data_IF_378913260063
#
_entry.id   IF_378913260063
#
_cell.length_a   1.000
_cell.length_b   1.000
_cell.length_c   1.000
_cell.angle_alpha   90.00
_cell.angle_beta   90.00
_cell.angle_gamma   90.00
#
_symmetry.space_group_name_H-M   'P 1'
#
loop_
_entity.id
_entity.type
_entity.pdbx_description
1 polymer ?
#
# COMPACT_ATOMS: atom_id res chain seq x y z
N UNK A 1 37.27 6.16 1.48
CA UNK A 1 36.01 6.02 1.01
C UNK A 1 35.93 4.94 0.65
N UNK A 2 36.88 4.09 -0.27
CA UNK A 2 36.59 2.91 -0.86
C UNK A 2 36.29 1.56 0.16
N UNK A 3 37.01 1.58 1.25
CA UNK A 3 36.57 0.83 2.39
C UNK A 3 35.48 1.16 2.94
N UNK A 4 34.86 1.96 3.28
CA UNK A 4 33.59 2.66 3.85
C UNK A 4 32.26 1.80 2.44
N UNK A 5 32.42 2.19 1.39
CA UNK A 5 31.47 1.72 0.20
C UNK A 5 31.57 0.12 0.26
N UNK A 6 32.65 -0.51 0.38
CA UNK A 6 32.73 -2.16 0.53
C UNK A 6 32.34 -2.83 1.63
N UNK A 7 32.21 -1.66 2.93
CA UNK A 7 31.79 -2.38 3.98
C UNK A 7 29.89 -1.86 3.72
N UNK A 8 29.61 -0.99 3.53
CA UNK A 8 28.46 -1.10 3.08
C UNK A 8 27.59 -1.61 1.86
N UNK A 9 28.62 -1.95 1.41
CA UNK A 9 28.18 -3.49 0.61
C UNK A 9 28.12 -4.54 0.94
N UNK A 10 28.51 -5.06 2.11
CA UNK A 10 28.22 -6.12 2.30
C UNK A 10 27.11 -6.74 2.79
N UNK A 11 27.06 -7.90 2.74
CA UNK A 11 25.68 -8.82 2.70
C UNK A 11 25.55 -8.66 4.30
N UNK A 12 26.21 -9.13 5.02
CA UNK A 12 25.96 -8.64 6.28
C UNK A 12 25.39 -7.82 7.53
N UNK A 13 25.99 -6.62 6.62
CA UNK A 13 25.39 -5.34 6.92
C UNK A 13 24.15 -4.88 6.14
N UNK A 14 23.96 -5.62 5.47
CA UNK A 14 22.17 -5.59 4.59
C UNK A 14 21.49 -6.15 5.36
N UNK A 15 21.74 -7.29 6.02
CA UNK A 15 20.67 -8.20 6.92
C UNK A 15 20.75 -7.64 8.08
N UNK A 16 21.70 -7.22 8.84
CA UNK A 16 20.89 -6.50 10.02
C UNK A 16 20.53 -5.31 10.22
N UNK A 17 20.50 -4.39 8.85
CA UNK A 17 19.88 -3.15 8.74
C UNK A 17 18.23 -3.50 8.27
N UNK A 18 17.95 -4.98 7.81
CA UNK A 18 16.74 -5.03 7.54
C UNK A 18 15.86 -5.75 9.00
N UNK A 19 16.73 -6.37 9.67
CA UNK A 19 16.71 -6.82 10.96
C UNK A 19 16.28 -5.81 11.89
N UNK A 20 16.75 -4.66 12.01
CA UNK A 20 16.44 -3.74 12.54
C UNK A 20 15.63 -2.99 11.88
N UNK A 21 14.79 -3.03 11.22
CA UNK A 21 13.69 -2.26 10.69
C UNK A 21 13.06 -3.31 10.86
N UNK A 22 12.53 -4.63 10.64
CA UNK A 22 11.77 -5.44 10.81
C UNK A 22 11.04 -5.07 12.35
N UNK A 23 11.94 -5.04 13.55
CA UNK A 23 11.87 -4.77 14.91
C UNK A 23 10.99 -3.36 14.81
N UNK A 24 11.74 -2.36 14.42
CA UNK A 24 10.76 -1.30 14.10
C UNK A 24 9.37 -1.26 14.00
N UNK A 25 9.38 -2.40 12.74
CA UNK A 25 8.19 -2.01 12.13
C UNK A 25 6.93 -2.76 12.67
N UNK A 26 7.43 -4.21 13.66
CA UNK A 26 6.57 -4.79 14.73
C UNK A 26 5.94 -4.08 15.25
N UNK A 27 7.28 -3.06 16.16
CA UNK A 27 6.83 -2.12 17.13
C UNK A 27 5.59 -1.29 16.51
N UNK A 28 6.22 -0.70 15.75
CA UNK A 28 5.07 0.60 14.93
C UNK A 28 4.01 0.05 14.48
N UNK A 29 3.36 -1.20 14.07
CA UNK A 29 2.79 -2.10 13.91
C UNK A 29 1.60 -2.28 15.11
N UNK A 30 2.19 -1.98 16.58
CA UNK A 30 1.63 -2.57 17.96
C UNK A 30 1.05 -0.97 18.58
N UNK A 31 1.72 -0.11 18.61
CA UNK A 31 1.57 1.29 18.69
C UNK A 31 1.14 2.04 17.80
N UNK A 32 0.04 3.07 18.79
CA UNK A 32 -0.89 4.18 18.15
C UNK A 32 0.13 4.90 16.81
N UNK A 33 -0.17 5.29 15.62
CA UNK A 33 0.79 5.58 14.71
C UNK A 33 -0.14 7.42 15.29
N UNK A 34 -0.83 7.96 15.64
CA UNK A 34 -1.40 9.08 16.30
C UNK A 34 -1.83 9.64 14.93
N UNK A 35 -2.63 9.17 14.08
CA UNK A 35 -3.54 9.78 13.01
C UNK A 35 -4.67 11.07 14.26
N UNK A 36 -4.69 12.38 13.54
CA UNK A 36 -5.42 13.47 14.55
C UNK A 36 -6.87 13.01 13.62
N UNK A 37 -7.74 12.62 14.28
CA UNK A 37 -8.92 12.72 13.80
C UNK A 37 -9.51 14.27 14.08
N UNK A 38 -10.47 14.76 13.03
CA UNK A 38 -10.27 16.27 13.38
C UNK A 38 -11.48 16.49 14.73
N UNK A 39 -11.85 15.74 14.92
CA UNK A 39 -12.72 15.99 16.21
C UNK A 39 -11.64 16.23 17.64
N UNK A 40 -10.57 16.12 17.92
CA UNK A 40 -10.19 16.16 19.35
C UNK A 40 -9.50 17.89 19.30
N UNK A 41 -9.57 18.65 18.67
CA UNK A 41 -9.49 20.30 18.53
C UNK A 41 -10.53 20.82 19.11
N UNK A 42 -11.82 20.16 19.61
CA UNK A 42 -12.92 21.26 19.95
C UNK A 42 -13.22 20.43 21.32
N UNK A 43 -12.93 19.22 21.79
CA UNK A 43 -12.85 18.69 23.14
C UNK A 43 -12.06 19.31 24.38
N UNK A 44 -11.21 20.07 23.81
CA UNK A 44 -10.10 21.03 25.10
C UNK A 44 -10.81 21.50 25.73
N UNK A 45 -11.82 22.16 25.46
CA UNK A 45 -12.78 23.65 26.11
C UNK A 45 -13.30 23.65 27.19
N UNK A 46 -12.94 22.02 27.90
CA UNK A 46 -13.62 22.23 28.86
C UNK A 46 -13.10 20.96 30.22
N UNK A 47 -12.29 20.65 29.95
CA UNK A 47 -11.19 20.27 31.25
C UNK A 47 -10.07 20.86 31.92
N UNK A 48 -10.58 21.79 33.44
CA UNK A 48 -10.02 22.20 34.20
C UNK A 48 -9.78 21.52 35.62
N UNK A 49 -10.00 20.47 35.42
CA UNK A 49 -9.55 19.20 36.62
C UNK A 49 -9.26 17.81 36.75
N UNK A 50 -8.18 17.91 37.16
CA UNK A 50 -7.10 16.73 37.08
C UNK A 50 -6.24 15.94 36.54
N UNK A 51 -4.65 16.36 36.95
CA UNK A 51 -3.75 16.10 36.49
C UNK A 51 -3.51 15.17 36.84
N UNK A 52 -3.81 13.69 36.39
CA UNK A 52 -2.86 12.35 36.78
C UNK A 52 -3.18 11.41 35.53
N UNK A 53 -2.40 11.58 34.54
CA UNK A 53 -1.73 10.10 33.60
C UNK A 53 -0.70 11.09 32.25
N UNK A 54 -0.30 12.03 32.63
CA UNK A 54 0.72 12.89 31.48
C UNK A 54 1.90 11.87 31.17
N UNK A 55 2.47 10.85 32.12
CA UNK A 55 3.93 10.55 31.58
C UNK A 55 3.56 8.74 30.68
N UNK A 56 2.56 8.37 31.08
CA UNK A 56 2.44 7.24 30.15
C UNK A 56 1.86 7.04 28.72
N UNK A 57 1.01 7.99 28.36
CA UNK A 57 0.52 8.70 27.41
C UNK A 57 1.24 9.15 26.27
N UNK A 58 2.64 9.40 27.14
CA UNK A 58 3.86 9.78 25.82
C UNK A 58 4.36 8.86 25.24
N UNK A 59 3.89 7.72 25.31
CA UNK A 59 4.83 6.67 24.52
C UNK A 59 3.97 5.78 24.04
N UNK A 60 2.95 5.70 24.49
CA UNK A 60 1.37 5.02 23.34
C UNK A 60 1.59 5.91 22.02
N UNK A 61 1.62 6.82 22.06
CA UNK A 61 1.70 7.74 20.63
C UNK A 61 2.51 8.53 19.54
N UNK A 62 3.68 7.61 19.79
CA UNK A 62 5.21 7.98 19.28
C UNK A 62 5.09 6.97 17.84
N UNK A 63 5.17 7.83 16.49
CA UNK A 63 4.65 7.38 15.64
C UNK A 63 6.51 6.81 15.11
N UNK A 64 6.12 5.96 14.96
CA UNK A 64 7.35 4.92 15.06
C UNK A 64 7.82 5.31 13.17
N UNK A 65 6.67 4.92 12.10
CA UNK A 65 7.06 5.06 10.52
C UNK A 65 7.61 6.49 10.43
N UNK A 66 7.23 7.44 11.48
CA UNK A 66 7.17 9.05 10.94
C UNK A 66 8.98 9.22 11.96
N UNK A 67 9.40 8.06 12.74
CA UNK A 67 10.31 8.51 13.35
C UNK A 67 11.93 8.99 12.57
N UNK A 68 12.33 9.46 13.35
CA UNK A 68 13.92 10.13 12.73
C UNK A 68 15.21 8.75 12.13
N UNK A 69 14.96 7.60 13.38
CA UNK A 69 15.45 6.60 13.30
C UNK A 69 14.98 5.65 12.67
N UNK A 70 13.61 5.35 12.31
CA UNK A 70 12.98 4.84 11.09
C UNK A 70 13.81 4.79 9.43
N UNK A 71 13.12 6.13 9.54
CA UNK A 71 13.92 6.86 7.94
C UNK A 71 15.29 6.70 7.82
N UNK A 72 16.53 7.09 9.23
CA UNK A 72 17.49 6.30 9.08
C UNK A 72 17.56 5.44 8.45
N UNK A 73 17.52 4.07 9.19
CA UNK A 73 17.73 3.19 8.61
C UNK A 73 17.63 2.74 7.41
N UNK A 74 16.16 3.07 6.85
CA UNK A 74 15.56 3.21 5.60
C UNK A 74 16.58 3.78 4.36
N UNK A 75 17.03 4.72 5.18
CA UNK A 75 17.87 5.20 4.21
C UNK A 75 18.90 4.81 3.53
N UNK A 76 19.92 4.33 4.82
CA UNK A 76 21.17 3.48 5.38
C UNK A 76 20.87 2.30 4.24
N UNK A 77 19.64 1.89 3.94
CA UNK A 77 19.20 0.27 3.22
C UNK A 77 19.63 0.67 2.46
N UNK A 78 18.66 1.92 1.59
CA UNK A 78 18.63 2.81 0.63
C UNK A 78 20.20 2.41 -0.26
N UNK A 79 21.03 2.97 0.64
CA UNK A 79 22.26 3.49 -0.23
C UNK A 79 22.94 2.16 0.45
N UNK A 80 22.97 0.81 1.06
CA UNK A 80 23.41 -0.33 1.04
C UNK A 80 23.20 -1.12 -0.22
N UNK A 81 21.71 -0.99 -0.40
CA UNK A 81 21.19 -1.77 -1.58
C UNK A 81 21.94 -1.11 -3.23
N UNK A 82 21.87 0.11 -2.91
CA UNK A 82 22.80 0.74 -4.05
C UNK A 82 24.10 0.65 -4.55
N UNK A 83 24.83 0.34 -3.05
CA UNK A 83 26.66 0.09 -3.07
C UNK A 83 26.38 -1.73 -3.65
N UNK A 84 25.76 -2.27 -3.12
CA UNK A 84 25.77 -3.89 -3.46
C UNK A 84 25.38 -3.77 -4.77
N UNK A 85 24.95 -3.44 -5.69
CA UNK A 85 23.92 -3.20 -6.63
C UNK A 85 25.16 -3.02 -7.83
N UNK A 86 25.85 -2.16 -7.62
CA UNK A 86 26.87 -1.44 -8.45
C UNK A 86 28.60 -2.49 -8.25
N UNK A 87 28.94 -2.73 -7.04
CA UNK A 87 29.75 -2.91 -6.77
C UNK A 87 30.11 -4.87 -6.86
N UNK A 88 28.29 -5.26 -6.76
CA UNK A 88 28.52 -7.17 -6.84
C UNK A 88 27.61 -7.21 -7.57
N UNK A 89 26.43 -6.96 -8.05
CA UNK A 89 25.53 -7.24 -8.94
C UNK A 89 25.97 -7.18 -10.71
N UNK A 90 26.53 -6.01 -10.69
CA UNK A 90 26.77 -5.68 -12.31
C UNK A 90 27.93 -5.97 -12.35
N UNK A 91 28.79 -6.03 -12.00
CA UNK A 91 30.13 -6.99 -12.44
C UNK A 91 29.67 -8.97 -12.67
N UNK A 92 28.90 -8.77 -11.83
CA UNK A 92 28.42 -10.40 -11.83
C UNK A 92 27.96 -11.06 -13.71
N UNK A 93 27.34 -9.86 -14.22
CA UNK A 93 26.90 -9.84 -15.75
C UNK A 93 28.07 -9.77 -16.72
N UNK A 94 29.02 -9.25 -16.74
CA UNK A 94 29.99 -9.72 -17.07
C UNK A 94 30.76 -10.92 -17.48
N UNK A 95 30.62 -11.44 -16.79
CA UNK A 95 30.70 -13.32 -16.45
C UNK A 95 29.77 -13.32 -17.60
N UNK A 96 28.81 -13.21 -18.18
CA UNK A 96 27.69 -13.43 -18.81
C UNK A 96 27.86 -13.52 -20.20
N UNK A 97 29.10 -12.84 -20.25
CA UNK A 97 29.56 -12.32 -21.58
C UNK A 97 30.64 -13.00 -22.17
N UNK A 98 30.91 -13.68 -21.07
CA UNK A 98 32.38 -14.37 -21.98
C UNK A 98 31.86 -16.06 -21.97
N UNK A 99 31.90 -16.33 -23.11
CA UNK A 99 31.96 -17.77 -22.94
C UNK A 99 33.63 -17.91 -23.35
N UNK A 100 33.72 -18.49 -21.91
CA UNK A 100 34.68 -18.81 -21.17
C UNK A 100 35.68 -20.47 -21.04
N UNK A 101 36.22 -20.24 -22.56
CA UNK A 101 36.78 -21.62 -22.72
C UNK A 101 38.27 -21.75 -21.68
N UNK A 102 38.32 -21.94 -20.89
CA UNK A 102 39.12 -22.39 -19.88
C UNK A 102 40.93 -22.35 -20.90
N UNK A 103 41.45 -21.70 -20.06
CA UNK A 103 42.76 -21.63 -20.06
C UNK A 103 43.53 -23.08 -19.06
N UNK A 104 43.67 -23.98 -19.54
CA UNK A 104 44.39 -24.97 -19.18
C UNK A 104 44.53 -25.07 -17.62
N UNK A 105 44.81 -23.60 -16.69
CA UNK A 105 45.21 -23.55 -15.75
C UNK A 105 44.45 -22.93 -14.62
N UNK A 106 43.02 -22.53 -15.25
CA UNK A 106 42.06 -22.02 -14.74
C UNK A 106 40.69 -22.80 -14.53
N UNK A 107 40.90 -24.20 -14.53
CA UNK A 107 39.29 -24.98 -14.22
C UNK A 107 39.20 -24.29 -12.15
N UNK A 108 38.14 -23.80 -12.09
CA UNK A 108 37.60 -23.40 -10.44
C UNK A 108 37.26 -24.56 -10.27
N UNK A 109 37.80 -24.84 -8.76
CA UNK A 109 37.38 -25.54 -8.04
C UNK A 109 35.61 -26.46 -8.16
N UNK A 110 35.79 -27.75 -7.05
CA UNK A 110 34.98 -28.65 -6.81
C UNK A 110 33.40 -28.74 -7.96
N UNK A 111 34.19 -29.34 -9.02
CA UNK A 111 32.78 -29.36 -10.36
C UNK A 111 32.27 -30.65 -9.64
N UNK A 112 30.52 -30.44 -9.43
CA UNK A 112 29.30 -31.14 -9.23
C UNK A 112 29.79 -31.99 -9.99
N UNK A 113 30.12 -32.39 -10.73
CA UNK A 113 29.91 -33.28 -11.85
C UNK A 113 31.45 -34.05 -12.70
N UNK A 114 32.62 -34.87 -12.76
CA UNK A 114 33.80 -35.21 -13.25
C UNK A 114 33.24 -36.68 -13.89
N UNK A 115 33.14 -36.68 -14.97
CA UNK A 115 33.16 -37.95 -16.01
C UNK A 115 34.25 -38.18 -17.44
N UNK A 116 34.79 -39.44 -16.94
CA UNK A 116 35.63 -39.72 -18.47
C UNK A 116 35.16 -40.89 -19.02
N UNK A 117 34.72 -40.58 -20.25
CA UNK A 117 34.00 -41.14 -21.98
C UNK A 117 34.92 -41.44 -22.87
N UNK A 118 34.35 -42.28 -23.65
CA UNK A 118 35.86 -42.69 -25.19
C UNK A 118 34.88 -41.54 -25.61
N UNK A 119 35.70 -41.38 -26.97
CA UNK A 119 35.94 -40.28 -28.02
C UNK A 119 34.10 -40.68 -28.71
N UNK A 120 34.36 -42.24 -29.00
CA UNK A 120 33.05 -42.45 -29.65
C UNK A 120 31.80 -42.25 -29.63
N UNK A 121 31.20 -41.61 -27.86
CA UNK A 121 30.18 -41.10 -27.97
C UNK A 121 30.06 -39.90 -28.01
N UNK A 122 30.98 -38.81 -28.34
CA UNK A 122 31.17 -37.33 -28.69
C UNK A 122 30.08 -36.65 -29.55
N UNK A 123 29.31 -37.69 -30.79
CA UNK A 123 28.50 -36.73 -31.40
C UNK A 123 27.45 -37.27 -30.91
N UNK A 124 27.16 -38.42 -29.99
CA UNK A 124 25.70 -38.72 -29.56
C UNK A 124 25.45 -37.77 -28.13
N UNK A 125 26.28 -37.57 -27.31
CA UNK A 125 26.84 -36.31 -26.26
C UNK A 125 25.91 -35.16 -26.70
N UNK A 126 26.56 -34.75 -27.92
CA UNK A 126 26.35 -33.28 -28.17
C UNK A 126 24.93 -32.98 -28.75
N UNK A 127 24.16 -34.19 -29.38
CA UNK A 127 22.89 -34.22 -29.92
C UNK A 127 22.14 -34.42 -28.94
N UNK A 128 22.59 -34.89 -28.03
CA UNK A 128 21.65 -34.91 -26.87
C UNK A 128 21.73 -33.70 -25.87
N UNK A 129 22.26 -33.04 -25.59
CA UNK A 129 22.68 -32.13 -25.15
C UNK A 129 21.82 -30.92 -25.31
N UNK A 130 22.16 -30.89 -26.90
CA UNK A 130 21.42 -29.71 -28.14
C UNK A 130 19.52 -30.05 -27.71
N UNK A 131 19.18 -31.28 -27.99
CA UNK A 131 17.89 -31.64 -27.94
C UNK A 131 17.44 -31.64 -25.92
N UNK A 132 18.59 -31.48 -25.42
CA UNK A 132 17.74 -30.90 -24.09
C UNK A 132 18.05 -29.24 -24.02
N UNK A 133 18.31 -28.45 -24.62
CA UNK A 133 18.06 -26.97 -24.76
C UNK A 133 19.26 -26.74 -24.58
N UNK A 134 20.58 -27.05 -24.30
CA UNK A 134 21.91 -26.73 -24.30
C UNK A 134 22.24 -25.46 -25.41
N UNK A 135 22.52 -24.40 -25.12
CA UNK A 135 23.88 -23.39 -26.28
C UNK A 135 24.96 -24.19 -26.03
N UNK A 136 25.22 -24.51 -27.23
CA UNK A 136 26.36 -25.47 -27.89
C UNK A 136 27.39 -24.30 -28.62
N UNK A 137 28.55 -24.44 -28.04
CA UNK A 137 29.96 -23.65 -28.41
C UNK A 137 31.33 -24.41 -28.60
N UNK A 138 31.70 -24.45 -29.70
CA UNK A 138 33.00 -25.43 -29.99
C UNK A 138 34.26 -24.44 -30.18
N UNK A 139 35.52 -24.90 -29.45
CA UNK A 139 36.45 -23.88 -29.57
C UNK A 139 37.68 -25.21 -29.52
N UNK A 140 38.39 -25.02 -31.02
CA UNK A 140 39.48 -26.44 -31.25
C UNK A 140 39.20 -27.83 -30.67
N UNK A 141 39.68 -28.65 -29.21
CA UNK A 141 39.29 -29.56 -28.84
C UNK A 141 38.22 -29.19 -27.46
N UNK A 142 37.82 -28.46 -27.08
CA UNK A 142 37.38 -27.82 -26.16
C UNK A 142 35.54 -27.43 -26.92
N UNK A 143 34.32 -28.42 -26.17
CA UNK A 143 33.13 -27.98 -26.05
C UNK A 143 32.66 -26.96 -24.93
N UNK A 144 31.81 -25.82 -24.77
CA UNK A 144 31.29 -25.96 -24.23
C UNK A 144 29.72 -25.45 -24.32
N UNK A 145 28.52 -25.84 -23.05
CA UNK A 145 27.29 -26.23 -23.21
C UNK A 145 26.70 -25.19 -22.09
N UNK A 146 25.70 -24.38 -21.85
CA UNK A 146 25.21 -23.55 -20.99
C UNK A 146 23.37 -23.46 -21.31
N UNK A 147 22.87 -23.96 -20.07
CA UNK A 147 21.49 -23.48 -20.06
C UNK A 147 20.90 -22.73 -19.03
N UNK A 148 19.67 -22.10 -18.91
CA UNK A 148 19.38 -21.59 -17.99
C UNK A 148 19.69 -19.83 -17.93
N UNK A 149 20.26 -19.68 -18.87
CA UNK A 149 20.51 -17.91 -18.39
C UNK A 149 19.70 -17.05 -17.92
N UNK A 150 18.82 -17.30 -18.05
CA UNK A 150 17.79 -16.46 -17.18
C UNK A 150 17.41 -16.24 -15.72
N UNK A 151 18.22 -17.54 -15.54
CA UNK A 151 18.32 -17.71 -13.87
C UNK A 151 19.66 -16.58 -13.14
N UNK A 152 20.40 -16.57 -13.93
CA UNK A 152 21.44 -15.56 -13.54
C UNK A 152 20.81 -13.56 -13.74
N UNK A 153 19.76 -13.75 -14.82
CA UNK A 153 19.61 -12.19 -14.23
C UNK A 153 18.51 -11.66 -12.93
N UNK A 154 17.71 -13.39 -12.58
CA UNK A 154 16.86 -13.14 -11.59
C UNK A 154 17.41 -12.11 -10.61
N UNK A 155 18.33 -12.36 -9.60
CA UNK A 155 19.20 -11.34 -8.67
C UNK A 155 18.88 -10.10 -8.87
N UNK A 156 19.48 -9.51 -10.27
CA UNK A 156 19.64 -8.29 -10.48
C UNK A 156 18.30 -7.65 -10.73
N UNK A 157 17.50 -8.32 -10.81
CA UNK A 157 16.15 -7.83 -11.20
C UNK A 157 15.56 -7.99 -9.92
N UNK A 158 15.52 -8.89 -9.05
CA UNK A 158 15.36 -8.03 -7.44
C UNK A 158 15.94 -7.09 -6.85
N UNK A 159 17.00 -6.72 -7.09
CA UNK A 159 17.77 -5.84 -6.70
C UNK A 159 17.13 -4.47 -7.30
N UNK A 160 17.05 -4.16 -8.87
CA UNK A 160 16.13 -3.22 -9.15
C UNK A 160 15.08 -2.82 -8.82
N UNK A 161 14.03 -3.82 -8.76
CA UNK A 161 12.79 -4.53 -8.20
C UNK A 161 12.44 -3.52 -6.79
N UNK A 162 13.40 -3.93 -5.86
CA UNK A 162 13.64 -3.65 -4.68
C UNK A 162 13.90 -1.80 -4.49
N UNK A 163 15.19 -1.51 -5.47
CA UNK A 163 15.08 0.19 -6.17
C UNK A 163 14.07 0.57 -6.82
N UNK A 164 13.49 0.30 -7.22
CA UNK A 164 11.80 0.87 -7.48
C UNK A 164 10.88 1.47 -6.67
N UNK A 165 10.97 0.21 -5.57
CA UNK A 165 9.77 0.30 -4.67
C UNK A 165 10.21 1.80 -3.67
N UNK A 166 11.66 1.78 -3.73
CA UNK A 166 12.24 2.72 -2.43
C UNK A 166 12.32 4.17 -3.05
N UNK A 167 12.24 3.96 -4.65
CA UNK A 167 12.18 5.45 -5.17
C UNK A 167 10.85 5.73 -5.28
N UNK A 168 10.00 4.35 -5.51
CA UNK A 168 8.23 5.28 -5.57
C UNK A 168 7.80 5.20 -4.27
N UNK A 169 8.25 4.50 -3.53
CA UNK A 169 7.81 5.18 -1.72
C UNK A 169 8.37 6.81 -1.41
N UNK A 170 9.79 6.99 -1.87
CA UNK A 170 10.49 8.20 -1.54
C UNK A 170 9.47 9.24 -2.30
N UNK A 171 9.07 9.15 -3.83
CA UNK A 171 8.28 10.26 -4.33
C UNK A 171 7.23 10.33 -3.83
N UNK A 172 6.14 9.12 -3.67
CA UNK A 172 5.27 8.98 -2.28
C UNK A 172 5.17 9.98 -1.60
N UNK A 173 6.85 9.46 -0.46
CA UNK A 173 6.82 10.43 0.69
C UNK A 173 7.08 12.38 0.79
N UNK A 174 7.44 12.55 -0.73
CA UNK A 174 7.81 13.99 -1.08
C UNK A 174 6.50 14.64 -1.31
N UNK A 175 5.97 13.85 -2.31
CA UNK A 175 4.97 14.83 -3.34
C UNK A 175 3.58 14.09 -2.84
N UNK A 176 3.75 12.86 -2.39
CA UNK A 176 1.39 12.33 -1.96
C UNK A 176 1.20 13.30 -0.92
N UNK A 177 -0.17 13.31 -0.70
CA UNK A 177 -0.75 13.84 0.58
C UNK A 177 -2.05 12.99 0.24
N UNK A 178 -2.93 13.17 1.47
CA UNK A 178 -4.20 12.83 2.03
C UNK A 178 -4.89 14.05 3.17
N UNK A 179 -5.76 14.40 2.48
CA UNK A 179 -6.42 15.59 3.02
C UNK A 179 -7.87 15.01 3.36
N UNK A 180 -8.23 14.64 4.39
CA UNK A 180 -10.13 14.48 5.00
C UNK A 180 -10.57 15.59 5.27
N UNK A 181 -11.79 15.77 4.94
CA UNK A 181 -12.74 16.83 5.38
C UNK A 181 -14.14 16.30 5.34
N UNK A 182 -14.45 16.44 6.38
CA UNK A 182 -16.10 16.48 7.02
C UNK A 182 -17.09 17.17 6.51
N UNK A 183 -17.69 17.12 5.73
CA UNK A 183 -18.59 18.11 5.05
C UNK A 183 -19.48 18.02 5.06
N UNK A 184 -20.89 19.36 5.65
CA UNK A 184 -22.23 19.31 5.44
C UNK A 184 -23.05 19.22 4.57
N UNK A 185 -23.87 18.61 3.98
CA UNK A 185 -24.96 18.76 2.99
C UNK A 185 -25.62 20.37 2.54
N UNK A 186 -25.29 20.51 1.38
CA UNK A 186 -25.60 21.38 0.89
C UNK A 186 -24.09 22.17 0.85
N UNK A 187 -23.39 22.55 2.14
CA UNK A 187 -21.70 23.30 2.01
C UNK A 187 -21.15 23.46 1.17
N UNK A 188 -20.34 24.62 1.01
CA UNK A 188 -19.25 24.53 -0.32
C UNK A 188 -17.64 24.41 0.55
N UNK A 189 -16.79 23.78 0.14
CA UNK A 189 -15.26 23.52 0.98
C UNK A 189 -14.54 23.66 -0.05
N UNK A 190 -13.28 24.57 0.40
CA UNK A 190 -12.09 24.45 0.17
C UNK A 190 -11.30 23.46 0.75
N UNK A 191 -10.33 22.76 0.38
CA UNK A 191 -9.72 21.33 0.96
C UNK A 191 -8.69 22.65 1.78
N UNK A 192 -8.58 22.43 3.48
CA UNK A 192 -8.36 22.72 4.31
C UNK A 192 -6.97 21.44 4.94
N UNK A 193 -6.25 21.77 5.75
CA UNK A 193 -5.24 20.80 6.45
C UNK A 193 -4.11 20.02 5.55
N UNK A 194 -3.71 21.04 4.57
CA UNK A 194 -2.74 20.21 3.72
C UNK A 194 -1.06 20.21 4.48
N UNK A 195 -0.58 18.77 4.50
CA UNK A 195 0.57 18.75 5.53
C UNK A 195 1.94 18.94 5.30
N UNK A 196 1.66 19.71 3.97
CA UNK A 196 3.27 20.50 3.60
C UNK A 196 3.46 21.32 3.09
N UNK A 197 4.63 22.40 2.51
CA UNK A 197 4.69 23.14 1.55
C UNK A 197 4.84 21.90 0.29
N UNK A 198 6.25 21.20 0.52
CA UNK A 198 6.29 20.74 -0.85
C UNK A 198 5.27 19.80 -1.78
N UNK A 199 3.86 20.04 -1.53
CA UNK A 199 2.93 19.27 -1.75
C UNK A 199 2.22 20.83 -2.12
N UNK A 200 2.24 21.89 -2.03
CA UNK A 200 1.26 22.92 -2.36
C UNK A 200 1.25 23.24 -4.18
N UNK A 201 2.17 22.74 -4.89
CA UNK A 201 1.66 23.14 -6.58
C UNK A 201 0.85 21.64 -6.94
N UNK A 202 0.77 20.95 -6.16
CA UNK A 202 0.03 19.79 -6.72
C UNK A 202 -1.17 19.43 -5.88
N UNK A 203 -1.78 20.93 -5.50
CA UNK A 203 -3.44 21.21 -4.62
C UNK A 203 -4.20 21.25 -6.18
N UNK A 204 -5.39 20.23 -5.85
CA UNK A 204 -6.72 21.49 -5.92
C UNK A 204 -7.15 22.70 -5.56
N UNK A 205 -7.42 23.76 -6.20
CA UNK A 205 -7.81 24.98 -5.75
C UNK A 205 -9.12 25.23 -6.08
N UNK A 206 -9.88 23.96 -6.65
CA UNK A 206 -11.01 24.17 -6.70
C UNK A 206 -12.41 23.97 -5.70
N UNK A 207 -13.38 24.96 -5.31
CA UNK A 207 -14.01 24.65 -4.29
C UNK A 207 -14.76 22.98 -4.66
N UNK A 208 -15.52 23.10 -3.46
CA UNK A 208 -16.56 21.70 -3.77
C UNK A 208 -17.77 21.64 -3.20
N UNK A 209 -18.70 21.32 -3.56
CA UNK A 209 -19.81 21.39 -3.14
C UNK A 209 -20.82 19.83 -2.62
N UNK A 210 -21.07 19.62 -1.51
CA UNK A 210 -21.98 18.48 -1.04
C UNK A 210 -23.14 18.83 -1.68
N UNK A 211 -23.75 18.03 -2.53
CA UNK A 211 -25.10 18.25 -3.02
C UNK A 211 -25.95 17.40 -2.03
N UNK A 212 -25.07 15.91 -1.98
CA UNK A 212 -26.31 15.30 -0.77
C UNK A 212 -25.36 14.29 -0.49
N UNK A 213 -26.04 13.41 0.56
CA UNK A 213 -25.17 11.99 1.20
C UNK A 213 -26.52 11.57 1.65
N UNK A 214 -26.28 9.92 1.40
CA UNK A 214 -27.65 9.15 1.76
C UNK A 214 -26.98 7.82 1.84
N UNK A 215 -27.98 6.55 2.80
CA UNK A 215 -27.55 5.47 3.14
C UNK A 215 -28.55 4.92 2.27
N UNK A 216 -28.36 3.77 1.60
CA UNK A 216 -28.71 2.45 1.45
C UNK A 216 -29.13 1.34 2.50
N UNK A 217 -30.39 0.96 2.99
CA UNK A 217 -30.30 -0.31 4.00
C UNK A 217 -30.79 -1.67 2.79
N UNK A 218 -30.47 -2.51 3.55
CA UNK A 218 -31.40 -3.53 3.29
C UNK A 218 -32.39 -3.85 3.53
N UNK A 219 -33.19 -4.77 2.87
CA UNK A 219 -34.89 -5.02 3.80
C UNK A 219 -34.36 -5.49 5.48
N UNK A 220 -33.07 -6.18 5.72
CA UNK A 220 -33.43 -6.36 7.33
C UNK A 220 -33.02 -4.86 8.23
N UNK A 221 -32.81 -3.89 7.34
CA UNK A 221 -32.06 -3.15 8.20
C UNK A 221 -30.60 -2.15 8.39
N UNK A 222 -30.10 -3.61 7.70
CA UNK A 222 -28.29 -3.32 7.47
C UNK A 222 -28.05 -2.08 6.66
N UNK A 223 -26.84 -1.33 6.98
CA UNK A 223 -26.56 -0.42 5.91
C UNK A 223 -25.81 -1.63 4.84
N UNK A 224 -26.37 -0.84 3.73
CA UNK A 224 -26.03 -1.57 2.69
C UNK A 224 -24.55 -0.76 1.87
N UNK A 225 -24.78 0.20 1.50
CA UNK A 225 -23.86 1.35 0.69
C UNK A 225 -24.32 2.65 1.62
N UNK A 226 -22.84 3.49 1.64
CA UNK A 226 -22.97 5.28 1.32
C UNK A 226 -22.68 5.79 -0.17
N UNK A 227 -23.30 6.90 0.27
CA UNK A 227 -23.23 7.68 -1.67
C UNK A 227 -22.64 9.18 -1.14
N UNK A 228 -21.74 9.46 -1.71
CA UNK A 228 -21.79 11.10 -1.56
C UNK A 228 -22.00 11.54 -2.69
N UNK A 229 -22.99 12.76 -3.21
CA UNK A 229 -22.59 13.39 -5.11
C UNK A 229 -22.55 14.25 -4.42
N UNK A 230 -21.77 14.69 -5.19
CA UNK A 230 -20.47 15.76 -4.95
C UNK A 230 -20.54 16.76 -6.49
N UNK A 231 -20.59 18.41 -6.67
CA UNK A 231 -20.48 18.91 -7.65
C UNK A 231 -18.95 19.99 -7.37
N UNK A 232 -17.80 19.88 -8.92
CA UNK A 232 -16.82 20.24 -8.19
C UNK A 232 -17.03 22.30 -9.40
N UNK A 233 -16.91 22.85 -8.05
CA UNK A 233 -17.00 24.06 -9.10
C UNK A 233 -16.12 25.40 -9.54
N UNK A 234 -16.15 25.95 -10.57
CA UNK A 234 -15.48 27.12 -11.14
C UNK A 234 -14.85 27.98 -9.98
N UNK A 235 -13.81 28.89 -10.33
CA UNK A 235 -13.43 29.63 -9.57
C UNK A 235 -14.84 31.08 -9.09
N UNK A 236 -15.72 30.44 -10.09
CA UNK A 236 -16.89 31.67 -10.49
C UNK A 236 -18.16 31.27 -10.13
N UNK A 237 -17.62 30.06 -9.46
CA UNK A 237 -19.69 29.07 -8.72
C UNK A 237 -19.90 28.32 -9.33
N UNK A 238 -19.64 28.45 -10.69
CA UNK A 238 -19.99 27.77 -11.83
C UNK A 238 -20.13 25.81 -11.88
N UNK A 239 -20.98 25.18 -11.60
CA UNK A 239 -20.56 23.65 -11.83
C UNK A 239 -20.60 23.19 -12.94
N UNK A 240 -18.94 22.60 -13.06
CA UNK A 240 -18.12 22.15 -13.93
C UNK A 240 -18.59 20.81 -13.93
N UNK A 241 -18.93 19.77 -12.96
CA UNK A 241 -19.05 18.47 -13.06
C UNK A 241 -19.61 17.98 -11.75
N UNK A 242 -20.08 16.83 -12.30
CA UNK A 242 -21.25 16.03 -11.26
C UNK A 242 -20.67 14.51 -10.93
N UNK A 243 -20.37 14.22 -9.75
CA UNK A 243 -19.83 13.19 -9.72
C UNK A 243 -20.37 12.23 -8.27
N UNK A 244 -20.61 11.08 -8.50
CA UNK A 244 -21.29 10.12 -7.05
C UNK A 244 -20.11 9.18 -6.56
N UNK A 245 -19.72 9.27 -5.73
CA UNK A 245 -18.65 8.13 -5.54
C UNK A 245 -19.40 6.89 -4.05
N UNK A 246 -18.54 5.96 -3.76
CA UNK A 246 -19.18 5.95 -2.56
C UNK A 246 -18.21 4.56 -1.98
N UNK A 247 -18.51 4.02 -0.54
CA UNK A 247 -17.34 3.35 0.09
C UNK A 247 -16.86 2.26 -1.22
N UNK A 248 -15.50 2.09 -0.97
CA UNK A 248 -14.72 1.02 -1.88
C UNK A 248 -15.27 0.92 -3.07
N UNK A 249 -15.52 2.14 -3.58
CA UNK A 249 -15.40 2.76 -4.59
C UNK A 249 -14.69 4.01 -5.12
N UNK A 250 -13.12 4.13 -5.12
CA UNK A 250 -13.09 5.52 -5.15
C UNK A 250 -12.79 6.03 -6.21
N UNK A 251 -13.41 7.05 -6.70
CA UNK A 251 -13.19 8.05 -7.77
C UNK A 251 -12.26 8.73 -8.21
N UNK A 252 -11.51 8.96 -9.39
CA UNK A 252 -10.11 8.64 -10.06
C UNK A 252 -10.66 10.59 -10.84
N UNK A 253 -10.52 11.97 -10.49
CA UNK A 253 -10.44 12.88 -11.26
C UNK A 253 -9.31 13.93 -11.13
N UNK A 254 -9.10 14.54 -12.42
CA UNK A 254 -7.58 15.42 -12.20
C UNK A 254 -6.37 14.61 -11.51
N UNK A 255 -6.10 13.66 -11.87
CA UNK A 255 -5.67 13.11 -10.69
C UNK A 255 -4.90 12.52 -9.42
N UNK A 256 -6.08 12.96 -9.05
CA UNK A 256 -6.78 12.54 -7.51
C UNK A 256 -7.50 11.39 -7.15
N UNK A 257 -7.31 10.90 -6.46
CA UNK A 257 -8.50 9.56 -5.82
C UNK A 257 -8.94 10.34 -4.65
N UNK A 258 -10.50 9.88 -4.72
CA UNK A 258 -11.68 10.95 -4.37
C UNK A 258 -12.04 9.50 -3.43
N UNK A 259 -12.00 9.68 -2.23
CA UNK A 259 -12.75 8.41 -1.23
C UNK A 259 -13.62 8.94 -0.25
N UNK A 260 -14.72 8.11 0.40
CA UNK A 260 -15.56 8.30 0.97
C UNK A 260 -15.08 7.72 1.80
N UNK A 261 -14.73 8.48 3.14
CA UNK A 261 -14.05 7.26 4.20
C UNK A 261 -15.05 7.76 5.68
N UNK A 262 -15.73 8.65 5.90
CA UNK A 262 -16.81 8.92 7.29
C UNK A 262 -18.10 9.13 6.86
N UNK A 263 -18.67 9.73 8.00
CA UNK A 263 -20.23 10.53 7.81
C UNK A 263 -20.13 10.76 8.87
N UNK A 264 -21.25 11.88 9.60
CA UNK A 264 -22.05 12.28 10.85
C UNK A 264 -23.07 13.17 10.39
N UNK A 265 -24.23 13.52 11.18
CA UNK A 265 -25.06 14.27 11.14
C UNK A 265 -24.79 15.62 12.28
N UNK A 266 -24.42 16.36 11.88
CA UNK A 266 -25.09 17.67 12.12
C UNK A 266 -25.97 18.70 13.14
N UNK A 267 -27.19 17.90 12.61
CA UNK A 267 -28.68 18.71 12.99
C UNK A 267 -29.54 18.21 11.94
N UNK A 268 -30.49 19.13 11.90
CA UNK A 268 -31.70 19.08 11.36
C UNK A 268 -32.64 20.57 10.98
N UNK A 269 -33.16 20.87 9.94
CA UNK A 269 -33.87 21.69 9.70
C UNK A 269 -35.52 21.97 10.55
N UNK A 270 -35.51 22.42 11.44
CA UNK A 270 -37.21 22.66 11.51
C UNK A 270 -38.02 23.88 11.13
N UNK A 271 -38.99 24.16 10.73
CA UNK A 271 -39.73 25.05 9.97
C UNK A 271 -40.99 25.34 11.36
N UNK A 272 -40.67 26.59 12.20
CA UNK A 272 -41.85 27.01 12.98
C UNK A 272 -41.78 28.48 12.71
N UNK A 273 -43.42 29.04 13.02
CA UNK A 273 -43.82 30.54 13.15
C UNK A 273 -42.97 31.31 11.80
N UNK A 274 -42.88 30.59 10.36
CA UNK A 274 -42.40 31.12 9.30
C UNK A 274 -41.27 31.25 9.00
N UNK A 275 -40.16 30.33 10.31
CA UNK A 275 -38.60 31.00 10.12
C UNK A 275 -37.86 29.54 10.09
N UNK A 276 -37.02 28.83 9.34
CA UNK A 276 -36.23 28.38 9.33
C UNK A 276 -35.49 28.00 10.65
N UNK A 277 -35.78 27.27 11.38
CA UNK A 277 -34.20 26.80 12.18
C UNK A 277 -33.52 25.48 12.00
N UNK A 278 -32.50 25.51 11.63
CA UNK A 278 -31.13 24.68 12.00
C UNK A 278 -31.03 23.88 13.47
N UNK A 279 -30.91 23.17 13.90
CA UNK A 279 -31.22 22.73 15.17
C UNK A 279 -29.82 21.50 15.23
N UNK A 280 -28.71 22.03 16.03
CA UNK A 280 -27.80 20.78 16.28
C UNK A 280 -28.01 19.64 16.68
N UNK A 281 -26.98 18.18 16.31
CA UNK A 281 -27.30 17.42 17.09
C UNK A 281 -25.87 16.93 17.88
N UNK A 282 -25.72 16.50 18.64
CA UNK A 282 -24.88 15.79 20.00
C UNK A 282 -24.37 14.74 19.75
N UNK A 283 -22.99 14.26 19.42
CA UNK A 283 -22.75 12.81 19.10
C UNK A 283 -23.26 11.98 20.44
N UNK A 284 -23.84 10.66 20.65
CA UNK A 284 -23.33 10.05 22.24
C UNK A 284 -23.02 9.19 21.64
N UNK A 285 -21.87 8.16 22.00
CA UNK A 285 -21.49 6.51 21.25
C UNK A 285 -21.29 6.26 23.15
N UNK A 286 -22.78 5.14 22.49
CA UNK A 286 -22.84 4.47 23.75
C UNK A 286 -23.24 2.98 23.29
N UNK A 287 -21.77 2.15 23.77
CA UNK A 287 -21.75 0.28 23.25
C UNK A 287 -21.20 0.71 22.16
N UNK A 288 -20.60 1.55 21.31
CA UNK A 288 -19.90 1.45 19.66
C UNK A 288 -20.84 2.02 18.90
N UNK A 289 -21.82 2.01 19.07
CA UNK A 289 -22.98 2.83 18.18
C UNK A 289 -23.11 4.21 18.62
N UNK A 290 -22.91 4.91 17.52
CA UNK A 290 -22.97 6.57 17.45
C UNK A 290 -24.99 6.50 17.12
N UNK A 291 -25.44 7.24 18.30
CA UNK A 291 -26.44 7.99 17.89
C UNK A 291 -26.75 9.22 18.06
N UNK A 292 -26.98 10.38 17.79
CA UNK A 292 -27.39 12.04 17.68
C UNK A 292 -28.41 12.19 18.81
N UNK A 293 -28.30 13.47 19.64
CA UNK A 293 -29.34 13.47 20.22
C UNK A 293 -29.84 14.97 20.64
N UNK A 294 -30.38 15.75 20.64
CA UNK A 294 -30.49 16.89 19.83
C UNK A 294 -31.86 16.89 21.06
N UNK A 295 -31.96 19.00 21.93
CA UNK A 295 -33.18 18.92 22.50
C UNK A 295 -33.62 20.45 21.96
N UNK A 296 -35.23 19.75 22.33
CA UNK A 296 -36.14 21.06 21.77
C UNK A 296 -37.05 21.55 22.82
N UNK A 297 -36.77 23.14 23.35
CA UNK A 297 -37.95 24.05 24.42
C UNK A 297 -38.87 23.86 23.68
N UNK A 298 -40.07 22.81 23.94
CA UNK A 298 -41.34 23.62 23.65
C UNK A 298 -41.78 24.45 25.29
N UNK A 299 -42.65 25.39 25.27
CA UNK A 299 -43.45 26.49 25.91
C UNK A 299 -43.83 25.03 27.13
N UNK A 300 -44.26 24.35 27.22
CA UNK A 300 -44.73 23.60 28.62
C UNK A 300 -44.38 21.84 28.34
N UNK A 301 -43.46 21.34 27.44
CA UNK A 301 -42.46 19.69 27.47
C UNK A 301 -40.82 19.90 26.95
N UNK A 302 -40.32 19.81 27.82
CA UNK A 302 -39.00 19.45 27.57
C UNK A 302 -38.83 18.10 26.19
N UNK A 303 -38.46 17.89 25.25
CA UNK A 303 -38.51 16.68 24.61
C UNK A 303 -36.96 16.23 24.14
N UNK A 304 -36.64 15.65 24.74
CA UNK A 304 -35.22 15.12 23.99
C UNK A 304 -35.48 14.11 22.54
N UNK A 305 -34.53 14.62 21.57
CA UNK A 305 -34.97 13.93 20.11
C UNK A 305 -33.59 13.10 20.27
N UNK A 306 -34.34 11.58 19.51
CA UNK A 306 -32.89 10.64 19.70
C UNK A 306 -33.02 9.85 18.33
N UNK A 307 -32.15 10.12 17.38
CA UNK A 307 -31.79 10.13 15.99
C UNK A 307 -30.48 8.71 16.09
N UNK A 308 -30.97 7.74 15.79
CA UNK A 308 -30.31 6.73 15.32
C UNK A 308 -29.11 6.19 14.06
N UNK A 309 -30.01 6.82 13.06
CA UNK A 309 -29.30 6.30 11.93
C UNK A 309 -30.12 7.24 10.63
N UNK A 310 -29.85 7.18 9.49
CA UNK A 310 -30.68 8.13 8.40
C UNK A 310 -31.75 7.43 7.98
N UNK A 311 -32.62 6.68 8.59
CA UNK A 311 -33.74 5.91 8.07
C UNK A 311 -34.76 6.78 8.25
N UNK A 312 -34.91 8.36 8.83
CA UNK A 312 -35.50 9.66 8.66
C UNK A 312 -36.86 9.24 9.90
N UNK A 313 -36.46 8.30 10.89
CA UNK A 313 -37.16 8.26 12.40
C UNK A 313 -36.20 8.77 13.37
N UNK A 314 -36.71 9.54 13.76
CA UNK A 314 -36.51 10.06 15.30
C UNK A 314 -36.95 10.03 16.38
N UNK A 315 -37.00 9.40 17.61
CA UNK A 315 -37.30 9.13 19.10
C UNK A 315 -37.74 10.32 19.52
N UNK A 316 -38.89 10.47 20.27
CA UNK A 316 -39.17 11.63 21.46
C UNK A 316 -39.33 11.57 22.52
N UNK A 317 -38.63 12.00 23.44
CA UNK A 317 -38.98 11.34 24.90
C UNK A 317 -39.16 12.53 25.59
N UNK A 318 -40.20 12.21 26.28
CA UNK A 318 -40.65 13.15 27.21
C UNK A 318 -39.85 13.17 28.33
N UNK A 319 -40.21 13.91 29.53
CA UNK A 319 -39.79 14.08 30.73
C UNK A 319 -41.30 13.87 31.68
N UNK A 320 -41.00 12.17 32.04
CA UNK A 320 -40.46 11.79 33.08
C UNK A 320 -40.51 10.45 32.15
N UNK A 321 -38.87 10.25 31.52
CA UNK A 321 -38.58 9.03 30.85
C UNK A 321 -39.17 8.42 29.86
N UNK A 322 -40.33 8.42 29.83
CA UNK A 322 -41.44 7.72 28.60
C UNK A 322 -41.27 8.26 27.07
N UNK A 323 -40.73 6.61 26.46
CA UNK A 323 -40.70 7.08 24.94
C UNK A 323 -42.47 6.97 24.46
N UNK A 324 -42.44 8.59 24.12
CA UNK A 324 -43.83 8.32 23.65
C UNK A 324 -43.82 8.37 22.18
N UNK A 325 -43.34 9.23 21.07
CA UNK A 325 -43.15 9.39 19.54
C UNK A 325 -42.15 9.01 18.88
N UNK A 326 -42.68 8.49 18.05
CA UNK A 326 -41.98 8.12 16.77
C UNK A 326 -41.98 9.45 15.18
N UNK A 327 -41.40 10.28 15.32
CA UNK A 327 -41.12 10.95 14.20
C UNK A 327 -41.32 11.09 12.85
N UNK A 328 -41.43 11.16 12.15
CA UNK A 328 -40.85 11.39 10.83
C UNK A 328 -40.65 12.40 10.36
N UNK A 329 -39.23 13.02 9.70
CA UNK A 329 -39.15 14.09 8.88
C UNK A 329 -40.20 14.15 7.62
N UNK A 330 -40.56 15.56 7.19
CA UNK A 330 -41.77 15.86 6.45
C UNK A 330 -43.37 16.10 6.93
N UNK A 331 -43.83 15.22 8.33
CA UNK A 331 -44.83 15.42 9.15
C UNK A 331 -44.96 16.98 10.08
N UNK A 332 -45.57 16.59 10.20
CA UNK A 332 -46.39 17.59 11.30
C UNK A 332 -46.07 17.33 12.94
N UNK A 333 -46.09 18.15 13.52
CA UNK A 333 -45.99 17.34 15.44
C UNK A 333 -47.49 17.70 15.33
N UNK A 334 -48.02 16.58 15.71
CA UNK A 334 -49.81 17.03 16.34
C UNK A 334 -50.01 17.48 18.02
N UNK A 335 -48.68 17.92 18.42
CA UNK A 335 -48.64 18.78 19.43
C UNK A 335 -49.39 20.21 19.21
N UNK A 336 -49.38 21.32 20.37
CA UNK A 336 -49.92 22.13 20.07
C UNK A 336 -49.27 23.21 19.43
N UNK A 337 -48.40 23.35 18.74
CA UNK A 337 -47.26 23.89 18.11
C UNK A 337 -47.19 23.83 16.87
N UNK A 338 -47.32 24.10 15.48
CA UNK A 338 -47.18 23.87 14.39
C UNK A 338 -45.42 23.69 13.96
N UNK A 339 -44.56 22.97 14.21
CA UNK A 339 -43.57 22.67 14.38
C UNK A 339 -43.02 21.50 13.36
N UNK A 340 -42.63 21.77 11.93
CA UNK A 340 -42.41 20.59 11.21
C UNK A 340 -40.64 20.06 11.15
N UNK A 341 -40.62 19.16 11.25
CA UNK A 341 -39.56 18.89 10.57
C UNK A 341 -39.37 18.57 9.34
N UNK A 342 -38.44 19.39 8.82
CA UNK A 342 -37.90 18.95 7.56
C UNK A 342 -37.05 17.84 6.69
N UNK A 343 -35.93 18.33 7.54
CA UNK A 343 -34.81 17.29 6.96
C UNK A 343 -33.36 17.33 7.86
N UNK A 344 -33.03 16.33 7.90
CA UNK A 344 -31.50 15.91 8.26
C UNK A 344 -30.22 16.72 7.75
N UNK A 345 -29.46 17.04 8.07
CA UNK A 345 -28.42 17.72 7.78
C UNK A 345 -27.10 16.63 8.27
N UNK A 346 -27.09 16.13 7.10
CA UNK A 346 -26.29 14.97 6.82
C UNK A 346 -24.70 15.32 6.41
N UNK A 347 -23.61 14.77 6.91
CA UNK A 347 -21.82 15.16 6.61
C UNK A 347 -21.67 13.49 6.30
N UNK A 348 -20.89 14.09 4.83
CA UNK A 348 -20.05 13.36 4.22
C UNK A 348 -18.59 13.32 4.61
N UNK A 349 -18.10 12.44 4.77
CA UNK A 349 -16.29 12.54 5.20
C UNK A 349 -15.52 12.13 4.03
N UNK A 350 -15.40 13.75 3.28
CA UNK A 350 -13.93 13.18 1.83
C UNK A 350 -12.67 13.17 2.61
N UNK A 351 -11.88 12.07 1.41
CA UNK A 351 -10.83 12.23 1.59
C UNK A 351 -9.93 12.30 -0.17
N UNK A 352 -9.39 13.11 -0.15
CA UNK A 352 -8.40 13.40 -1.24
C UNK A 352 -7.11 12.85 -1.32
N UNK A 353 -7.10 12.13 -2.17
CA UNK A 353 -5.41 11.14 -2.23
C UNK A 353 -4.79 11.69 -3.37
N UNK A 354 -3.58 12.15 -3.25
CA UNK A 354 -2.74 12.21 -4.47
C UNK A 354 -1.12 11.50 -4.06
N UNK A 355 -0.75 10.42 -4.85
CA UNK A 355 0.33 9.32 -4.70
C UNK A 355 1.30 9.49 -5.87
N UNK A 356 2.10 10.03 -6.79
CA UNK A 356 2.46 10.28 -7.70
C UNK A 356 4.04 8.63 -7.96
N UNK A 357 4.10 8.25 -6.49
CA UNK A 357 4.86 7.01 -6.05
C UNK A 357 4.29 5.66 -6.44
N UNK A 358 2.87 5.62 -6.37
CA UNK A 358 2.19 4.42 -6.57
C UNK A 358 2.70 3.63 -8.06
N UNK A 359 2.79 4.53 -8.48
CA UNK A 359 3.02 3.36 -9.83
C UNK A 359 4.52 2.91 -10.09
N UNK A 360 4.87 3.82 -9.65
CA UNK A 360 6.57 3.09 -9.79
C UNK A 360 6.40 1.62 -8.39
N UNK A 361 5.92 1.82 -7.41
CA UNK A 361 6.01 0.86 -6.59
C UNK A 361 4.98 -0.01 -7.32
N UNK A 362 3.87 0.07 -7.51
CA UNK A 362 3.70 -1.72 -8.44
C UNK A 362 4.16 -1.89 -9.62
N UNK A 363 4.97 -0.80 -10.20
CA UNK A 363 5.99 -1.64 -11.16
C UNK A 363 7.27 -2.24 -10.39
N UNK A 364 7.58 -1.83 -9.28
CA UNK A 364 8.46 -2.19 -8.38
C UNK A 364 8.21 -3.93 -8.26
N UNK A 365 6.84 -3.56 -7.17
CA UNK A 365 6.38 -5.55 -6.98
C UNK A 365 6.41 -6.57 -8.26
N UNK A 366 5.53 -5.92 -9.25
CA UNK A 366 5.48 -6.50 -10.41
C UNK A 366 7.04 -7.20 -11.12
N UNK A 367 7.46 -6.82 -11.00
CA UNK A 367 9.33 -7.12 -11.03
C UNK A 367 9.90 -7.82 -10.76
N UNK A 368 9.46 -7.72 -8.98
CA UNK A 368 9.86 -8.57 -7.89
C UNK A 368 9.30 -10.05 -7.99
N UNK A 369 7.86 -10.11 -8.20
CA UNK A 369 7.11 -11.27 -8.35
C UNK A 369 7.70 -12.34 -9.87
N UNK A 370 8.08 -11.33 -11.03
CA UNK A 370 8.47 -11.79 -12.37
C UNK A 370 10.12 -12.66 -12.09
N UNK A 371 10.68 -11.93 -10.93
CA UNK A 371 12.09 -12.16 -10.95
C UNK A 371 11.89 -13.20 -10.09
N UNK A 372 11.02 -13.16 -9.16
CA UNK A 372 11.12 -14.42 -8.24
C UNK A 372 11.06 -15.90 -9.62
N UNK A 373 10.16 -16.40 -9.88
CA UNK A 373 10.38 -17.09 -11.09
C UNK A 373 11.13 -17.37 -11.98
N UNK A 374 12.32 -16.16 -12.36
CA UNK A 374 13.07 -16.35 -13.26
C UNK A 374 14.12 -16.51 -12.13
N UNK A 375 14.29 -16.29 -10.83
CA UNK A 375 15.53 -16.88 -10.02
C UNK A 375 15.28 -18.06 -9.54
N UNK A 376 14.21 -19.02 -10.03
CA UNK A 376 13.88 -20.11 -10.27
C UNK A 376 14.65 -21.09 -11.12
N UNK A 377 15.20 -20.69 -12.02
CA UNK A 377 15.64 -21.28 -13.32
C UNK A 377 16.99 -21.38 -13.08
N UNK A 378 17.67 -22.66 -12.94
CA UNK A 378 18.77 -22.77 -12.33
C UNK A 378 19.40 -22.96 -14.35
N UNK A 379 21.07 -22.20 -13.74
CA UNK A 379 22.11 -22.30 -14.71
C UNK A 379 22.88 -22.80 -14.65
N UNK A 380 22.94 -23.68 -15.81
CA UNK A 380 23.78 -24.90 -15.88
C UNK A 380 25.26 -24.97 -17.08
N UNK A 381 26.16 -25.13 -16.73
CA UNK A 381 27.17 -25.03 -17.35
C UNK A 381 28.12 -26.35 -17.75
N UNK A 382 28.37 -26.66 -18.83
CA UNK A 382 29.33 -28.22 -19.25
C UNK A 382 30.34 -28.00 -20.09
N UNK A 383 31.53 -28.16 -19.41
CA UNK A 383 32.69 -28.59 -20.45
C UNK A 383 33.02 -29.62 -20.84
N UNK A 384 33.30 -30.03 -22.01
CA UNK A 384 33.54 -31.48 -22.57
C UNK A 384 35.10 -31.17 -23.57
N UNK A 385 36.13 -31.52 -22.47
CA UNK A 385 37.61 -31.42 -23.06
C UNK A 385 37.98 -32.70 -24.06
N UNK A 386 38.55 -32.99 -25.37
CA UNK A 386 38.68 -34.01 -25.73
C UNK A 386 40.39 -34.25 -25.59
N UNK A 387 40.85 -35.48 -24.92
CA UNK A 387 42.01 -35.94 -24.64
C UNK A 387 42.27 -37.25 -25.58
N UNK A 388 43.12 -37.17 -26.73
CA UNK A 388 43.38 -38.11 -27.86
C UNK A 388 42.12 -39.30 -27.36
N UNK A 389 41.79 -40.24 -26.87
CA UNK A 389 41.05 -41.09 -26.96
C UNK A 389 40.01 -41.23 -25.95
N UNK A 390 40.19 -39.89 -24.68
CA UNK A 390 38.80 -40.13 -23.73
C UNK A 390 38.61 -38.51 -24.02
N UNK A 391 37.12 -38.67 -23.41
CA UNK A 391 36.73 -37.33 -23.01
C UNK A 391 36.23 -36.69 -21.98
N UNK A 392 36.90 -35.51 -21.26
CA UNK A 392 36.55 -35.07 -20.11
C UNK A 392 35.54 -34.01 -19.72
N UNK A 393 34.32 -34.71 -19.49
CA UNK A 393 33.09 -33.67 -18.84
C UNK A 393 33.02 -33.51 -17.44
N UNK A 394 32.96 -31.74 -17.40
CA UNK A 394 33.12 -30.93 -16.06
C UNK A 394 31.73 -30.27 -16.27
N UNK A 395 31.02 -30.38 -15.23
CA UNK A 395 29.73 -29.78 -14.98
C UNK A 395 29.60 -28.71 -13.75
N UNK A 396 28.87 -27.91 -14.00
CA UNK A 396 28.61 -27.06 -12.47
C UNK A 396 27.81 -25.96 -12.83
N UNK A 397 26.16 -26.13 -11.61
CA UNK A 397 25.42 -25.33 -11.77
C UNK A 397 25.11 -24.52 -10.60
N UNK A 398 24.33 -23.63 -10.57
CA UNK A 398 24.23 -22.46 -9.62
C UNK A 398 23.06 -23.36 -8.81
N UNK A 399 22.24 -23.98 -8.84
CA UNK A 399 21.51 -24.56 -8.38
C UNK A 399 20.88 -25.49 -8.40
N UNK A 400 20.41 -26.84 -7.40
CA UNK A 400 19.48 -27.89 -7.53
C UNK A 400 20.54 -28.97 -8.22
N UNK A 401 22.02 -29.01 -7.62
CA UNK A 401 22.85 -29.61 -7.82
C UNK A 401 23.09 -31.08 -7.94
N UNK A 402 21.96 -31.41 -6.96
CA UNK A 402 21.46 -32.89 -7.40
C UNK A 402 20.89 -33.46 -8.50
N UNK A 403 20.26 -32.65 -8.59
CA UNK A 403 19.26 -32.89 -10.02
C UNK A 403 19.57 -32.87 -11.48
N UNK A 404 20.64 -31.77 -11.21
CA UNK A 404 21.63 -31.44 -12.49
C UNK A 404 22.18 -32.94 -12.90
N UNK A 405 23.03 -33.34 -11.62
CA UNK A 405 23.97 -34.56 -11.82
C UNK A 405 23.30 -35.50 -12.12
N UNK A 406 21.88 -36.01 -11.18
CA UNK A 406 21.00 -37.08 -12.31
C UNK A 406 21.01 -36.92 -13.44
N UNK A 407 20.26 -35.63 -13.94
CA UNK A 407 19.89 -35.49 -15.35
C UNK A 407 20.92 -35.81 -16.54
N UNK A 408 22.21 -35.35 -16.02
CA UNK A 408 23.61 -35.25 -16.69
C UNK A 408 23.97 -36.85 -16.66
N UNK A 409 24.15 -37.48 -15.42
CA UNK A 409 24.04 -38.92 -15.71
C UNK A 409 23.31 -39.62 -16.03
N UNK A 410 21.90 -39.70 -15.85
CA UNK A 410 21.10 -40.18 -17.12
C UNK A 410 21.66 -39.93 -18.71
N UNK A 411 21.72 -38.50 -19.06
CA UNK A 411 21.98 -38.33 -20.36
C UNK A 411 23.66 -39.17 -20.83
N UNK A 412 24.44 -39.43 -20.04
CA UNK A 412 25.73 -39.95 -20.15
C UNK A 412 24.89 -41.71 -20.07
N UNK A 413 24.08 -42.15 -19.17
CA UNK A 413 23.71 -43.89 -19.22
C UNK A 413 23.18 -44.08 -20.45
N UNK A 414 22.06 -43.58 -20.80
CA UNK A 414 21.79 -43.75 -22.55
C UNK A 414 22.66 -43.47 -23.27
N UNK A 415 23.74 -43.66 -23.39
CA UNK A 415 25.25 -43.22 -24.53
C UNK A 415 25.44 -44.38 -24.50
N UNK A 416 25.37 -45.39 -23.43
CA UNK A 416 25.53 -46.61 -23.85
C UNK A 416 24.30 -47.53 -23.79
#
# INVERSE_FOLDING_TARGET
>A
MRQILRWVADMRVAISIVSILVVLSILGSVLDQGESTPVQLISNFDQSVIPKDTEIKSFQSYPIFSSFIFRGFAFLFGVSLLACTYLQQLPSYDICRGVNFFKRSSIPFKSDLDSNLSVKHLRSLINKLFKANYSLFQKRNWFYAYQGLAGRFGPIIVHFSIICILVGALVSALFGFNVQELVPKGEIVYLQNIPSPATFDYLPLFPIRINDFWITYQQTGITHQFYSNISILSEFGEEKNWLTLSVNHPLNFDNYQWYQTDWDIVGFTAYYDKIFYQIPFTELTVNQTKNWVSWLPFPNEERILLLQDLTGKLFAIDRPQKLQDILEFGSPLYSSINLVLLEVISCTGLQIRFDPGTVVIYLGFALLIISAFISYSSYSRIWIIMNASKIKIIGVTNRSKQGFMLQILELINSLF
#
